data_IF_735751553532
#
_entry.id   IF_735751553532
#
_cell.length_a   1.000
_cell.length_b   1.000
_cell.length_c   1.000
_cell.angle_alpha   90.00
_cell.angle_beta   90.00
_cell.angle_gamma   90.00
#
_symmetry.space_group_name_H-M   'P 1'
#
loop_
_entity.id
_entity.type
_entity.pdbx_description
1 polymer ?
#
# COMPACT_ATOMS: atom_id res chain seq x y z
N UNK A 1 -3.85 -36.41 -46.54
CA UNK A 1 -2.59 -35.83 -45.91
C UNK A 1 -2.63 -35.95 -44.73
N UNK A 2 -1.70 -36.76 -44.28
CA UNK A 2 0.33 -36.11 -44.22
C UNK A 2 0.78 -35.20 -43.28
N UNK A 3 1.36 -35.66 -41.94
CA UNK A 3 2.19 -35.50 -40.81
C UNK A 3 3.42 -34.57 -41.50
N UNK A 4 3.74 -33.89 -40.67
CA UNK A 4 2.81 -32.87 -39.39
C UNK A 4 2.45 -31.77 -40.13
N UNK A 5 1.40 -31.08 -39.12
CA UNK A 5 0.34 -30.37 -39.34
C UNK A 5 0.54 -29.47 -37.65
N UNK A 6 2.20 -28.49 -37.34
CA UNK A 6 2.38 -27.44 -36.35
C UNK A 6 1.58 -27.00 -36.52
N UNK A 7 0.28 -26.88 -34.96
CA UNK A 7 -0.62 -26.33 -34.53
C UNK A 7 0.51 -25.35 -34.18
N UNK A 8 0.42 -23.84 -34.47
CA UNK A 8 1.19 -22.70 -34.10
C UNK A 8 0.14 -22.08 -32.89
N UNK A 9 1.11 -22.23 -31.90
CA UNK A 9 -0.15 -21.26 -31.25
C UNK A 9 0.24 -19.83 -31.04
N UNK A 10 -1.31 -18.96 -30.71
CA UNK A 10 -0.85 -17.52 -31.49
C UNK A 10 -0.07 -16.52 -30.37
N UNK A 11 0.07 -17.69 -29.02
CA UNK A 11 1.28 -17.02 -27.99
C UNK A 11 2.92 -16.88 -28.63
N UNK A 12 3.22 -18.09 -29.07
CA UNK A 12 4.11 -18.31 -29.74
C UNK A 12 4.70 -17.63 -30.91
N UNK A 13 3.30 -16.85 -31.70
CA UNK A 13 4.10 -16.55 -32.98
C UNK A 13 4.46 -14.88 -32.60
N UNK A 14 3.96 -14.38 -30.90
CA UNK A 14 3.90 -13.33 -30.43
C UNK A 14 4.62 -13.18 -29.56
N UNK A 15 5.42 -14.32 -29.04
CA UNK A 15 6.01 -14.35 -28.09
C UNK A 15 7.01 -13.08 -27.69
N UNK A 16 7.69 -12.28 -28.78
CA UNK A 16 8.48 -11.32 -28.18
C UNK A 16 7.22 -10.04 -27.46
N UNK A 17 6.02 -10.07 -27.67
CA UNK A 17 5.08 -9.12 -27.26
C UNK A 17 4.62 -9.63 -26.11
N UNK A 18 4.41 -10.95 -25.76
CA UNK A 18 3.97 -11.66 -24.87
C UNK A 18 5.21 -11.50 -23.32
N UNK A 19 6.20 -11.84 -24.27
CA UNK A 19 7.69 -11.21 -23.01
C UNK A 19 7.63 -9.64 -22.65
N UNK A 20 7.70 -9.16 -23.68
CA UNK A 20 7.56 -7.57 -23.32
C UNK A 20 6.53 -6.91 -22.46
N UNK A 21 5.34 -7.64 -22.46
CA UNK A 21 4.28 -7.43 -21.09
C UNK A 21 4.18 -8.06 -20.22
N UNK A 22 4.91 -9.33 -20.30
CA UNK A 22 5.93 -9.43 -18.86
C UNK A 22 6.87 -8.89 -18.22
N UNK A 23 7.43 -8.36 -18.86
CA UNK A 23 8.60 -7.43 -18.68
C UNK A 23 8.10 -6.31 -17.97
N UNK A 24 7.14 -5.57 -18.69
CA UNK A 24 6.86 -4.04 -18.04
C UNK A 24 5.90 -4.88 -16.78
N UNK A 25 5.37 -5.79 -16.53
CA UNK A 25 4.03 -6.19 -15.54
C UNK A 25 4.92 -6.00 -14.22
N UNK A 26 6.32 -6.57 -14.38
CA UNK A 26 7.50 -6.83 -13.24
C UNK A 26 8.24 -5.61 -13.38
N UNK A 27 8.39 -4.61 -14.17
CA UNK A 27 8.54 -2.79 -13.97
C UNK A 27 7.61 -2.38 -13.06
N UNK A 28 6.02 -2.58 -13.26
CA UNK A 28 5.04 -1.59 -12.31
C UNK A 28 4.99 -2.73 -10.78
N UNK A 29 5.46 -3.56 -10.66
CA UNK A 29 5.79 -4.18 -9.39
C UNK A 29 6.78 -3.81 -8.83
N UNK A 30 7.87 -3.33 -9.03
CA UNK A 30 9.37 -3.09 -8.40
C UNK A 30 8.73 -1.34 -8.16
N UNK A 31 7.98 -0.60 -9.33
CA UNK A 31 7.52 0.55 -8.64
C UNK A 31 6.82 0.87 -7.48
N UNK A 32 5.55 -0.39 -7.62
CA UNK A 32 4.67 -0.13 -6.80
C UNK A 32 4.98 -1.00 -5.14
N UNK A 33 6.16 -1.75 -5.21
CA UNK A 33 7.20 -1.58 -3.67
C UNK A 33 7.71 -1.05 -3.19
N UNK A 34 8.51 -0.25 -4.40
CA UNK A 34 8.97 1.38 -3.96
C UNK A 34 8.07 2.25 -3.39
N UNK A 35 6.81 2.67 -3.99
CA UNK A 35 5.97 3.52 -2.89
C UNK A 35 5.66 2.76 -1.66
N UNK A 36 5.28 1.74 -1.95
CA UNK A 36 4.70 1.46 -0.41
C UNK A 36 5.89 1.57 0.39
N UNK A 37 7.28 1.14 0.32
CA UNK A 37 8.10 1.32 0.96
C UNK A 37 8.37 2.29 1.57
N UNK A 38 8.04 3.59 0.62
CA UNK A 38 9.05 4.63 1.15
C UNK A 38 7.34 5.43 2.01
N UNK A 39 6.07 5.05 1.85
CA UNK A 39 4.78 5.22 2.83
C UNK A 39 4.94 4.95 3.70
N UNK A 40 5.02 3.31 3.87
CA UNK A 40 5.27 2.66 5.67
C UNK A 40 6.30 3.53 6.08
N UNK A 41 7.65 3.79 5.65
CA UNK A 41 8.25 4.82 6.45
C UNK A 41 7.91 5.96 6.58
N UNK A 42 7.11 6.80 6.13
CA UNK A 42 6.59 8.00 6.53
C UNK A 42 5.67 7.86 7.46
N UNK A 43 5.17 6.48 7.83
CA UNK A 43 4.26 6.24 8.60
C UNK A 43 4.96 6.48 9.98
N UNK A 44 6.04 5.31 10.15
CA UNK A 44 7.34 5.11 10.74
C UNK A 44 7.85 6.30 11.74
N UNK A 45 8.42 7.24 10.52
CA UNK A 45 8.88 8.54 11.33
C UNK A 45 7.74 9.30 11.46
N UNK A 46 6.78 9.94 11.34
CA UNK A 46 5.72 10.15 11.86
C UNK A 46 4.83 9.90 12.91
N UNK A 47 4.84 8.65 13.08
CA UNK A 47 4.59 8.05 14.28
C UNK A 47 5.58 8.19 15.39
N UNK A 48 6.77 8.00 14.98
CA UNK A 48 8.13 8.25 15.73
C UNK A 48 7.89 9.65 16.89
N UNK A 49 7.67 10.58 15.64
CA UNK A 49 7.59 12.14 16.19
C UNK A 49 6.66 12.51 16.94
N UNK A 50 5.39 11.98 16.74
CA UNK A 50 4.09 11.98 17.41
C UNK A 50 4.56 11.47 19.02
N UNK A 51 4.77 10.32 19.22
CA UNK A 51 4.85 9.99 20.52
C UNK A 51 6.06 10.70 21.26
N UNK A 52 7.82 11.00 20.24
CA UNK A 52 8.11 12.08 21.00
C UNK A 52 7.77 13.37 21.60
N UNK A 53 6.73 13.98 20.59
CA UNK A 53 6.17 15.33 20.88
C UNK A 53 4.87 15.17 22.20
N UNK A 54 4.27 13.87 22.56
CA UNK A 54 3.68 13.26 23.23
C UNK A 54 4.33 12.79 24.20
N UNK A 55 5.24 12.48 24.75
CA UNK A 55 6.23 12.08 25.74
C UNK A 55 5.20 12.45 27.09
N UNK A 56 5.43 13.93 27.20
CA UNK A 56 4.69 14.10 28.37
C UNK A 56 3.22 13.92 28.71
N UNK A 57 2.65 13.65 27.94
CA UNK A 57 1.11 13.44 27.92
C UNK A 57 0.91 12.28 28.41
N UNK A 58 1.83 10.82 27.71
CA UNK A 58 2.32 9.82 27.94
C UNK A 58 3.07 9.39 29.22
N UNK A 59 3.74 10.00 30.29
CA UNK A 59 4.29 10.43 31.38
C UNK A 59 3.07 10.72 32.48
N UNK A 60 2.15 11.40 32.41
CA UNK A 60 1.15 11.75 32.89
C UNK A 60 0.22 10.50 33.08
N UNK A 61 -0.15 9.67 32.02
CA UNK A 61 -1.27 8.70 31.74
C UNK A 61 -0.50 7.70 32.79
N UNK A 62 1.09 7.36 32.63
CA UNK A 62 1.78 6.35 33.42
C UNK A 62 1.07 7.11 34.86
N UNK A 63 1.79 8.00 35.09
CA UNK A 63 1.43 8.12 36.87
C UNK A 63 0.05 8.29 37.24
N UNK A 64 -1.04 8.37 36.65
CA UNK A 64 -1.64 8.03 36.82
C UNK A 64 -2.53 6.46 37.08
N UNK A 65 -1.06 5.87 36.42
CA UNK A 65 -1.39 4.13 36.82
C UNK A 65 -2.15 3.63 35.46
N UNK A 66 -1.78 3.93 34.19
CA UNK A 66 -1.78 3.30 32.83
C UNK A 66 -0.47 2.84 32.60
N UNK A 67 -0.45 0.90 32.13
CA UNK A 67 0.36 0.44 31.63
C UNK A 67 1.24 0.69 30.20
N UNK A 68 2.53 0.28 30.11
CA UNK A 68 3.09 0.56 28.65
C UNK A 68 1.87 -0.57 27.92
N UNK A 69 1.49 -1.51 28.45
CA UNK A 69 0.40 -2.23 27.51
C UNK A 69 -0.92 -1.06 26.91
N UNK A 70 -1.20 -0.95 27.97
CA UNK A 70 -2.05 0.43 27.52
C UNK A 70 -1.71 1.25 26.25
N UNK A 71 -0.92 1.79 26.55
CA UNK A 71 0.12 3.14 25.60
C UNK A 71 0.47 2.11 24.20
N UNK A 72 1.11 0.74 24.29
CA UNK A 72 1.10 0.11 22.94
C UNK A 72 -0.13 0.25 22.37
N UNK A 73 -1.35 -0.20 22.88
CA UNK A 73 -2.77 -0.46 22.19
C UNK A 73 -3.02 0.63 21.49
N UNK A 74 -3.06 1.79 22.43
CA UNK A 74 -3.43 3.01 21.70
C UNK A 74 -2.70 3.58 20.64
N UNK A 75 -1.41 3.64 20.48
CA UNK A 75 -0.41 3.39 19.48
C UNK A 75 -0.55 2.38 18.38
N UNK A 76 -1.02 1.13 18.34
CA UNK A 76 -1.28 0.45 17.33
C UNK A 76 -2.57 0.98 16.77
N UNK A 77 -3.57 0.99 17.58
CA UNK A 77 -5.05 1.66 16.99
C UNK A 77 -4.77 2.85 16.34
N UNK A 78 -4.29 4.04 16.70
CA UNK A 78 -4.01 4.92 16.16
C UNK A 78 -3.28 4.32 14.65
N UNK A 79 -2.29 3.84 14.42
CA UNK A 79 -1.88 3.13 13.42
C UNK A 79 -2.58 2.60 12.55
N UNK A 80 -3.58 2.10 12.89
CA UNK A 80 -4.59 0.87 12.08
C UNK A 80 -5.80 1.90 11.62
N UNK A 81 -5.73 2.99 12.31
CA UNK A 81 -6.92 3.81 12.00
C UNK A 81 -6.42 5.06 10.84
N UNK A 82 -5.12 5.38 11.21
CA UNK A 82 -4.50 6.09 9.92
C UNK A 82 -4.42 5.27 8.50
N UNK A 83 -4.15 3.71 8.89
CA UNK A 83 -4.16 3.13 7.23
C UNK A 83 -5.23 2.49 7.12
N UNK A 84 -6.43 2.80 8.23
CA UNK A 84 -7.79 2.32 7.87
C UNK A 84 -8.22 3.68 6.77
N UNK A 85 -7.55 5.07 7.45
CA UNK A 85 -8.47 5.95 6.53
C UNK A 85 -7.68 6.29 4.85
N UNK A 86 -6.49 5.88 5.28
CA UNK A 86 -5.70 5.88 4.03
C UNK A 86 -6.10 4.89 2.86
N UNK A 87 -6.63 3.80 3.10
CA UNK A 87 -6.43 2.80 2.27
C UNK A 87 -8.25 3.08 2.23
N UNK A 88 -9.17 3.66 2.89
CA UNK A 88 -10.19 4.28 2.46
C UNK A 88 -10.22 5.35 1.25
N UNK A 89 -9.50 6.21 1.60
CA UNK A 89 -9.34 7.49 0.83
C UNK A 89 -8.79 6.93 -0.87
N UNK A 90 -7.52 5.84 -0.71
CA UNK A 90 -6.69 5.31 -1.89
C UNK A 90 -7.98 4.40 -2.32
N UNK A 91 -9.08 3.80 -1.90
CA UNK A 91 -9.56 2.94 -3.00
C UNK A 91 -10.71 4.38 -3.53
N UNK A 92 -11.44 4.99 -2.69
CA UNK A 92 -11.99 6.09 -3.22
C UNK A 92 -11.85 7.13 -4.78
N UNK A 93 -10.45 7.33 -4.74
CA UNK A 93 -9.84 7.98 -5.24
C UNK A 93 -9.55 7.22 -6.63
N UNK A 94 -8.96 5.83 -6.78
CA UNK A 94 -8.45 4.71 -7.06
C UNK A 94 -9.56 4.47 -8.51
N UNK A 95 -10.68 4.02 -7.45
CA UNK A 95 -11.83 3.51 -8.45
C UNK A 95 -12.76 5.22 -9.13
N UNK A 96 -12.84 6.23 -8.81
CA UNK A 96 -12.76 7.18 -9.02
C UNK A 96 -11.93 7.31 -10.84
N UNK A 97 -10.85 7.62 -10.31
CA UNK A 97 -10.06 7.31 -11.69
C UNK A 97 -10.46 6.14 -12.32
N UNK A 98 -10.16 5.46 -12.36
CA UNK A 98 -10.73 4.23 -12.66
C UNK A 98 -12.07 4.47 -13.23
N UNK A 99 -12.91 4.87 -13.39
CA UNK A 99 -13.96 4.96 -13.68
C UNK A 99 -13.98 6.05 -14.65
N UNK A 100 -13.31 7.56 -14.38
CA UNK A 100 -12.80 8.35 -15.36
C UNK A 100 -11.95 8.14 -16.40
N UNK A 101 -11.34 7.32 -16.30
CA UNK A 101 -10.37 6.78 -17.48
C UNK A 101 -11.25 6.04 -18.19
N UNK A 102 -12.38 5.25 -18.08
CA UNK A 102 -13.21 4.48 -18.59
C UNK A 102 -14.02 4.90 -19.73
N UNK A 103 -14.79 6.32 -18.53
CA UNK A 103 -15.82 6.90 -19.08
C UNK A 103 -15.24 8.36 -20.68
N UNK A 104 -14.06 8.57 -20.27
CA UNK A 104 -13.37 9.75 -20.78
C UNK A 104 -12.23 9.47 -22.24
N UNK A 105 -11.45 7.88 -21.99
CA UNK A 105 -10.81 7.34 -22.60
C UNK A 105 -9.66 8.63 -23.00
N UNK A 106 -8.70 9.25 -22.36
CA UNK A 106 -8.02 10.22 -22.12
C UNK A 106 -6.44 9.58 -23.21
N UNK A 107 -6.43 8.34 -23.29
CA UNK A 107 -5.25 7.95 -24.17
C UNK A 107 -6.16 6.98 -24.96
N UNK A 108 -6.23 7.68 -26.58
CA UNK A 108 -6.58 7.27 -27.92
C UNK A 108 -5.19 6.36 -28.29
N UNK A 109 -5.80 5.17 -27.92
CA UNK A 109 -4.15 3.86 -28.53
C UNK A 109 -4.27 4.14 -30.02
N UNK A 110 -3.09 4.55 -30.82
CA UNK A 110 -2.37 4.80 -32.31
C UNK A 110 -3.01 3.79 -32.59
N UNK A 111 -4.38 3.64 -33.89
CA UNK A 111 -4.62 2.50 -34.64
C UNK A 111 -3.50 1.92 -35.89
N UNK A 112 -3.12 0.54 -35.18
CA UNK A 112 -2.18 -0.01 -36.13
C UNK A 112 -1.47 -1.27 -34.99
N UNK A 113 -1.00 -1.09 -33.72
CA UNK A 113 -0.33 -2.07 -33.15
C UNK A 113 -1.30 -2.85 -32.10
N UNK A 114 -2.21 -2.58 -31.90
CA UNK A 114 -3.39 -3.04 -30.69
C UNK A 114 -4.75 -3.39 -31.54
N UNK A 115 -4.78 -4.74 -31.53
CA UNK A 115 -6.14 -4.94 -32.35
C UNK A 115 -7.12 -4.98 -31.24
N UNK A 116 -7.20 -3.69 -29.99
CA UNK A 116 -8.45 -3.71 -28.92
C UNK A 116 -8.83 -1.94 -29.49
N UNK A 117 -9.67 -1.57 -29.43
CA UNK A 117 -10.04 0.07 -29.77
C UNK A 117 -10.35 0.63 -28.16
N UNK A 118 -9.98 -0.05 -27.29
CA UNK A 118 -9.64 0.51 -26.34
C UNK A 118 -9.45 0.01 -24.66
N UNK A 119 -8.77 0.72 -24.21
CA UNK A 119 -7.94 0.13 -22.68
C UNK A 119 -8.99 -0.68 -21.83
N UNK A 120 -9.49 -1.56 -21.67
CA UNK A 120 -10.31 -2.35 -20.89
C UNK A 120 -10.10 -2.30 -19.33
N UNK A 121 -10.80 -1.40 -18.40
CA UNK A 121 -10.19 -1.26 -17.31
C UNK A 121 -11.86 -2.05 -16.72
N UNK A 122 -10.97 -3.41 -16.49
CA UNK A 122 -11.59 -4.29 -15.57
C UNK A 122 -11.17 -4.20 -14.11
N UNK A 123 -12.39 -3.68 -13.06
CA UNK A 123 -12.25 -3.32 -11.98
C UNK A 123 -12.40 -4.81 -10.86
N UNK A 124 -11.68 -5.80 -10.65
CA UNK A 124 -11.86 -7.52 -10.16
C UNK A 124 -11.71 -7.10 -8.72
N UNK A 125 -13.28 -7.56 -8.03
CA UNK A 125 -13.16 -7.63 -6.58
C UNK A 125 -12.36 -8.11 -5.71
N UNK A 126 -12.06 -9.02 -6.49
CA UNK A 126 -10.45 -10.27 -5.75
C UNK A 126 -9.36 -9.31 -5.82
N UNK A 127 -8.95 -8.82 -6.64
CA UNK A 127 -7.87 -7.85 -6.52
C UNK A 127 -7.72 -6.75 -5.82
N UNK A 128 -8.83 -5.87 -5.87
CA UNK A 128 -9.24 -4.93 -4.55
C UNK A 128 -9.32 -5.44 -3.27
N UNK A 129 -9.64 -6.93 -2.50
CA UNK A 129 -10.07 -7.33 -1.86
C UNK A 129 -8.25 -8.01 -1.13
N UNK A 130 -7.88 -8.53 -2.10
CA UNK A 130 -5.94 -8.34 -1.60
C UNK A 130 -5.23 -7.29 -1.83
N UNK A 131 -5.34 -5.75 -2.42
CA UNK A 131 -4.77 -4.73 -2.15
C UNK A 131 -4.80 -3.96 -0.63
N UNK A 132 -6.64 -4.69 -0.70
CA UNK A 132 -6.92 -3.90 0.73
C UNK A 132 -6.76 -4.95 2.34
N UNK A 133 -6.22 -5.87 2.08
CA UNK A 133 -5.44 -6.78 2.88
C UNK A 133 -4.41 -6.54 3.18
N UNK A 134 -3.42 -6.67 2.14
CA UNK A 134 -2.12 -6.53 1.84
C UNK A 134 -1.57 -4.88 2.53
N UNK A 135 -2.36 -3.37 1.87
CA UNK A 135 -2.34 -2.16 2.50
C UNK A 135 -2.39 -2.33 4.11
N UNK A 136 -3.72 -3.09 4.76
CA UNK A 136 -3.56 -2.98 5.97
C UNK A 136 -3.00 -3.76 6.88
N UNK A 137 -2.27 -4.58 6.57
CA UNK A 137 -1.38 -5.71 6.67
C UNK A 137 -0.22 -5.00 7.10
N UNK A 138 0.31 -4.05 6.02
CA UNK A 138 1.82 -3.42 5.99
C UNK A 138 1.51 -1.73 6.66
N UNK A 139 0.70 -1.37 7.16
CA UNK A 139 0.19 -0.36 7.71
C UNK A 139 0.29 -0.35 9.42
N UNK A 140 -0.78 -1.72 9.62
CA UNK A 140 -0.64 -2.33 10.99
C UNK A 140 0.95 -2.67 11.60
N UNK A 141 1.80 -3.46 10.20
CA UNK A 141 2.72 -4.08 10.91
C UNK A 141 3.76 -2.70 11.05
N UNK A 142 3.59 -1.83 10.17
CA UNK A 142 4.65 -0.50 10.71
C UNK A 142 4.42 0.01 11.61
N UNK A 143 3.53 0.17 12.02
CA UNK A 143 2.99 0.53 13.47
C UNK A 143 3.43 0.03 14.46
N UNK A 144 3.43 -1.27 14.63
CA UNK A 144 4.09 -1.87 15.73
C UNK A 144 5.69 -1.59 16.19
N UNK A 145 6.50 -1.11 15.12
CA UNK A 145 7.56 -0.80 15.65
C UNK A 145 7.54 0.97 16.29
N UNK A 146 6.92 1.87 16.02
CA UNK A 146 6.99 2.69 17.01
C UNK A 146 5.86 2.39 18.34
N UNK A 147 5.05 2.00 18.10
CA UNK A 147 4.44 1.36 19.14
C UNK A 147 5.20 0.57 20.38
N UNK A 148 6.06 -0.17 19.72
CA UNK A 148 7.32 -0.58 20.81
C UNK A 148 7.81 0.59 21.29
N UNK A 149 8.51 1.14 20.45
CA UNK A 149 9.40 2.40 21.08
C UNK A 149 8.70 3.20 22.40
N UNK A 150 7.59 3.33 22.08
CA UNK A 150 6.60 4.48 22.47
C UNK A 150 6.85 3.76 24.44
N UNK A 151 6.00 2.59 23.98
CA UNK A 151 6.17 1.55 25.45
C UNK A 151 7.29 1.36 26.26
N UNK A 152 8.58 2.02 25.67
CA UNK A 152 9.98 1.80 26.04
C UNK A 152 10.20 3.17 26.99
N UNK A 153 9.77 4.47 26.95
CA UNK A 153 10.23 5.44 26.64
C UNK A 153 9.63 5.44 28.68
N UNK A 154 11.06 5.59 29.01
CA UNK A 154 11.22 5.86 30.92
C UNK A 154 10.71 6.66 31.26
N UNK A 155 9.40 7.21 32.09
CA UNK A 155 8.80 8.25 32.65
C UNK A 155 9.67 9.22 33.27
N UNK A 156 10.95 9.02 33.89
CA UNK A 156 12.34 9.46 34.46
C UNK A 156 12.89 10.36 33.68
N UNK A 157 12.77 9.84 32.47
CA UNK A 157 14.15 10.49 31.18
C UNK A 157 13.20 11.63 30.82
N UNK A 158 11.71 11.52 30.98
CA UNK A 158 10.86 12.68 29.82
C UNK A 158 10.53 14.20 31.14
N UNK A 159 10.80 13.55 32.55
CA UNK A 159 10.99 14.93 33.21
C UNK A 159 12.13 15.16 33.44
N UNK A 160 13.40 14.94 33.18
CA UNK A 160 14.75 15.50 33.27
C UNK A 160 15.38 16.13 32.38
N UNK A 161 14.83 16.16 31.45
CA UNK A 161 15.12 17.44 30.05
C UNK A 161 14.39 18.94 30.27
N UNK A 162 14.27 19.00 31.57
CA UNK A 162 14.51 20.16 32.06
C UNK A 162 15.26 20.56 33.39
#
# INVERSE_FOLDING_TARGET
LGVPFFTRNWVDMNANLFAALQMERFGMFIVLLMVILVGSFSIITSLVMLVMEKTRDIAILMSMGATAASIRRIFTLQGALIGAAGTALGYVLGIVLALLLKKYQFIELPQGVYMMDTLPVIIEFFDLAVIGAVSMLLCTGAAIYPARQAARLVPAEALRYE
#
